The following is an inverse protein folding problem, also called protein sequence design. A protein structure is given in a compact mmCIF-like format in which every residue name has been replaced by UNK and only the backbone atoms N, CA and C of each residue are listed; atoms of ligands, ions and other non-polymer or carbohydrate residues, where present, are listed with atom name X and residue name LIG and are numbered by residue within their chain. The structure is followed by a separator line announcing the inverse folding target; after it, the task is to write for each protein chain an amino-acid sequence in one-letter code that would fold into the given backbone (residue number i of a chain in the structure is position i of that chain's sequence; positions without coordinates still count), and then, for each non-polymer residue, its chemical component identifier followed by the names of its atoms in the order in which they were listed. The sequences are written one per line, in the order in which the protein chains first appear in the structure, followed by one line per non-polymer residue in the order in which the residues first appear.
data_IF_152145444491
#
_entry.id   IF_152145444491
#
_cell.length_a   1.000
_cell.length_b   1.000
_cell.length_c   1.000
_cell.angle_alpha   90.00
_cell.angle_beta   90.00
_cell.angle_gamma   90.00
#
_symmetry.space_group_name_H-M   'P 1'
#
loop_
_entity.id
_entity.type
_entity.pdbx_description
1 polymer ?
#
# COMPACT_ATOMS: atom_id res chain seq x y z
N UNK A 1 -11.27 19.16 -19.83
CA UNK A 1 -9.82 20.01 -20.81
C UNK A 1 -8.57 18.63 -20.51
N UNK A 2 -8.58 18.20 -19.30
CA UNK A 2 -8.05 17.06 -19.15
C UNK A 2 -7.39 15.87 -19.83
N UNK A 3 -8.73 15.18 -20.44
CA UNK A 3 -9.36 14.03 -20.75
C UNK A 3 -8.53 13.63 -22.40
N UNK A 4 -8.87 14.90 -23.28
CA UNK A 4 -8.24 15.02 -24.35
C UNK A 4 -7.01 15.12 -24.64
N UNK A 5 -6.22 15.60 -23.44
CA UNK A 5 -4.46 15.26 -23.57
C UNK A 5 -4.03 14.58 -23.17
N UNK A 6 -5.13 13.54 -21.98
CA UNK A 6 -4.12 12.30 -22.07
C UNK A 6 -4.68 11.17 -22.73
N UNK A 7 -5.84 11.54 -23.56
CA UNK A 7 -5.84 10.84 -24.98
C UNK A 7 -4.42 10.71 -26.03
N UNK A 8 -4.04 11.97 -26.05
CA UNK A 8 -2.92 12.38 -26.93
C UNK A 8 -1.75 11.93 -26.64
N UNK A 9 -1.70 11.73 -25.09
CA UNK A 9 -0.41 11.14 -24.40
C UNK A 9 -0.41 9.80 -25.23
N UNK A 10 -1.46 8.67 -24.44
CA UNK A 10 -1.78 7.49 -25.09
C UNK A 10 -1.55 7.20 -26.50
N UNK A 11 -2.19 7.82 -27.54
CA UNK A 11 -1.56 7.75 -28.85
C UNK A 11 -0.46 7.72 -29.04
N UNK A 12 0.27 9.11 -28.56
CA UNK A 12 1.44 9.48 -28.56
C UNK A 12 2.71 8.30 -28.54
N UNK A 13 2.52 7.10 -26.94
CA UNK A 13 3.11 6.48 -26.43
C UNK A 13 2.82 4.94 -27.64
N UNK A 14 1.47 4.41 -27.78
CA UNK A 14 1.40 2.92 -28.68
C UNK A 14 1.56 3.98 -29.87
N UNK A 15 1.56 4.47 -30.81
CA UNK A 15 1.97 4.63 -32.00
C UNK A 15 3.48 4.50 -31.84
N UNK A 16 4.53 4.78 -30.80
CA UNK A 16 6.00 5.13 -30.91
C UNK A 16 6.49 3.59 -30.45
N UNK A 17 5.72 3.02 -29.66
CA UNK A 17 6.24 1.82 -28.43
C UNK A 17 7.32 0.91 -29.04
N UNK A 18 6.77 0.41 -30.34
CA UNK A 18 8.09 -0.34 -30.72
C UNK A 18 9.08 0.09 -31.25
N UNK A 19 9.21 1.62 -31.48
CA UNK A 19 10.25 2.53 -31.92
C UNK A 19 11.05 2.68 -30.56
N UNK A 20 10.44 3.23 -29.16
CA UNK A 20 10.52 3.36 -28.16
C UNK A 20 11.14 1.75 -27.56
N UNK A 21 11.04 0.68 -27.84
CA UNK A 21 11.58 -0.55 -27.17
C UNK A 21 12.38 -0.88 -27.84
N UNK A 22 13.27 -0.52 -29.39
CA UNK A 22 14.01 -0.32 -30.07
C UNK A 22 15.33 0.29 -29.79
N UNK A 23 15.07 1.14 -29.23
CA UNK A 23 15.65 2.44 -28.68
C UNK A 23 16.53 2.65 -27.63
N UNK A 24 15.82 1.93 -26.77
CA UNK A 24 16.27 1.15 -25.60
C UNK A 24 17.09 0.05 -25.78
N UNK A 25 16.46 -0.98 -26.46
CA UNK A 25 17.27 -2.07 -26.93
C UNK A 25 18.82 -1.75 -27.30
N UNK A 26 18.77 -0.63 -27.70
CA UNK A 26 19.85 -0.27 -28.76
C UNK A 26 20.76 0.88 -27.57
N UNK A 27 20.23 1.07 -26.21
CA UNK A 27 21.04 1.83 -25.25
C UNK A 27 20.56 3.76 -25.65
N UNK A 28 20.14 4.01 -26.37
CA UNK A 28 19.28 5.19 -26.63
C UNK A 28 18.55 6.01 -25.32
N UNK A 29 18.57 7.04 -25.71
CA UNK A 29 18.05 7.93 -24.43
C UNK A 29 16.40 8.27 -25.29
N UNK A 30 15.84 7.96 -24.95
CA UNK A 30 14.16 8.04 -25.52
C UNK A 30 14.07 10.03 -25.28
N UNK A 31 13.61 10.79 -26.56
CA UNK A 31 13.00 11.65 -26.63
C UNK A 31 12.27 12.26 -25.23
N UNK A 32 12.75 13.25 -24.54
CA UNK A 32 11.71 13.78 -23.94
C UNK A 32 10.57 13.67 -23.61
N UNK A 33 9.80 13.90 -24.75
CA UNK A 33 8.53 14.27 -25.23
C UNK A 33 8.06 12.62 -25.51
N UNK A 34 8.66 11.78 -25.68
CA UNK A 34 8.13 9.98 -25.92
C UNK A 34 8.09 9.49 -24.59
N UNK A 35 9.24 9.76 -23.40
CA UNK A 35 9.29 9.67 -22.25
C UNK A 35 8.44 10.45 -21.81
N UNK A 36 7.71 11.64 -21.41
CA UNK A 36 6.67 11.98 -20.64
C UNK A 36 5.49 11.22 -21.42
N UNK A 37 5.28 10.95 -22.47
CA UNK A 37 3.89 10.27 -23.18
C UNK A 37 3.96 8.90 -22.32
N UNK A 38 5.09 8.16 -22.19
CA UNK A 38 5.63 6.72 -21.77
C UNK A 38 5.05 6.67 -20.29
N UNK A 39 6.05 7.38 -19.35
CA UNK A 39 5.54 7.96 -17.98
C UNK A 39 3.99 8.25 -17.36
N UNK A 40 3.32 9.23 -18.53
CA UNK A 40 1.95 9.53 -18.12
C UNK A 40 1.52 8.31 -18.36
N UNK A 41 1.36 7.15 -19.35
CA UNK A 41 0.49 6.49 -20.11
C UNK A 41 0.51 5.21 -19.04
N UNK A 42 1.76 5.08 -18.06
CA UNK A 42 1.99 4.02 -17.80
C UNK A 42 1.60 4.50 -16.15
N UNK A 43 1.72 5.32 -15.85
CA UNK A 43 1.05 6.41 -14.46
C UNK A 43 -0.49 5.96 -14.37
N UNK A 44 -1.02 6.36 -15.63
CA UNK A 44 -2.46 6.06 -15.34
C UNK A 44 -3.38 4.85 -15.78
N UNK A 45 -2.82 3.79 -16.95
CA UNK A 45 -2.44 2.32 -16.35
C UNK A 45 -2.40 1.88 -14.91
N UNK A 46 -1.01 1.85 -14.70
CA UNK A 46 -0.95 1.85 -13.29
C UNK A 46 -2.28 2.18 -12.41
N UNK A 47 -2.32 3.62 -11.97
CA UNK A 47 -3.61 4.11 -11.61
C UNK A 47 -5.38 3.22 -11.63
N UNK A 48 -5.36 2.95 -12.86
CA UNK A 48 -6.90 2.32 -13.64
C UNK A 48 -6.72 0.62 -13.05
N UNK A 49 -5.55 0.20 -13.06
CA UNK A 49 -5.43 -1.74 -12.35
C UNK A 49 -5.95 -1.50 -10.78
N UNK A 50 -4.92 -0.88 -10.29
CA UNK A 50 -5.37 -0.08 -8.99
C UNK A 50 -7.02 -0.36 -8.18
N UNK A 51 -7.56 0.08 -9.17
CA UNK A 51 -9.53 1.15 -9.34
C UNK A 51 -9.82 -0.63 -9.43
N UNK A 52 -9.46 -1.07 -10.94
CA UNK A 52 -10.44 -2.03 -11.04
C UNK A 52 -10.06 -3.54 -9.92
N UNK A 53 -9.43 -3.21 -9.33
CA UNK A 53 -9.10 -4.37 -8.09
C UNK A 53 -9.90 -4.26 -6.83
N UNK A 54 -9.64 -2.36 -6.46
CA UNK A 54 -10.63 -2.22 -5.50
C UNK A 54 -12.15 -2.55 -5.63
N UNK A 55 -12.82 -2.23 -6.99
CA UNK A 55 -14.41 -2.75 -7.33
C UNK A 55 -14.49 -4.23 -7.38
N UNK A 56 -13.76 -5.19 -7.96
CA UNK A 56 -13.61 -6.25 -7.87
C UNK A 56 -14.03 -7.32 -6.91
N UNK A 57 -13.92 -6.78 -5.64
CA UNK A 57 -12.98 -6.99 -3.96
C UNK A 57 -11.72 -8.29 -4.64
N UNK A 58 -11.38 -8.23 -5.12
CA UNK A 58 -10.36 -9.59 -5.60
C UNK A 58 -8.75 -9.24 -4.99
N UNK A 59 -9.07 -9.54 -3.69
CA UNK A 59 -7.88 -9.70 -3.02
C UNK A 59 -6.64 -10.23 -3.07
N UNK A 60 -6.58 -10.90 -4.05
CA UNK A 60 -5.21 -11.66 -4.54
C UNK A 60 -4.44 -11.21 -6.03
N UNK A 61 -4.84 -9.94 -6.74
CA UNK A 61 -4.16 -10.07 -7.79
C UNK A 61 -4.09 -8.53 -7.98
N UNK A 62 -2.88 -8.07 -7.80
CA UNK A 62 -2.06 -7.24 -7.98
C UNK A 62 -0.84 -7.23 -9.34
N UNK A 63 -1.67 -8.64 -9.75
CA UNK A 63 -0.34 -8.84 -11.05
C UNK A 63 -0.27 -8.13 -11.96
N UNK A 64 -1.56 -7.48 -12.38
CA UNK A 64 -1.40 -6.24 -13.54
C UNK A 64 -0.61 -5.29 -13.28
N UNK A 65 -1.00 -4.98 -12.39
CA UNK A 65 -0.16 -3.71 -11.17
C UNK A 65 1.12 -3.64 -11.31
N UNK A 66 1.96 -5.43 -10.90
CA UNK A 66 3.21 -5.31 -10.88
C UNK A 66 3.62 -5.91 -12.02
N UNK A 67 3.26 -6.22 -13.15
CA UNK A 67 3.77 -5.90 -14.61
C UNK A 67 4.13 -4.71 -15.20
N UNK A 68 2.79 -3.62 -14.88
CA UNK A 68 3.64 -2.46 -15.02
C UNK A 68 4.32 -1.89 -15.01
N UNK A 69 4.43 -1.91 -12.78
CA UNK A 69 5.40 -1.83 -12.41
C UNK A 69 6.73 -2.51 -13.20
N UNK A 70 6.84 -3.46 -13.14
CA UNK A 70 8.01 -3.92 -13.69
C UNK A 70 8.51 -3.15 -14.97
N UNK A 71 7.72 -3.30 -15.69
CA UNK A 71 7.59 -2.56 -17.35
C UNK A 71 8.40 -0.76 -16.75
N UNK A 72 7.80 -0.41 -16.33
CA UNK A 72 8.48 0.81 -15.72
C UNK A 72 9.60 0.93 -15.12
N UNK A 73 10.18 0.22 -14.01
CA UNK A 73 11.35 0.01 -13.72
C UNK A 73 12.82 -0.61 -14.64
N UNK A 74 11.95 -1.64 -15.74
CA UNK A 74 13.14 -2.05 -16.93
C UNK A 74 13.02 -1.02 -17.64
N UNK A 75 12.61 -0.14 -18.46
CA UNK A 75 12.18 1.02 -18.72
C UNK A 75 13.30 2.25 -18.20
N UNK A 76 13.16 2.49 -16.83
CA UNK A 76 13.40 3.41 -16.45
C UNK A 76 12.63 5.12 -16.42
N UNK A 77 11.49 4.48 -16.33
CA UNK A 77 10.73 5.67 -16.13
C UNK A 77 9.95 5.57 -15.15
N UNK A 78 9.69 7.00 -14.20
CA UNK A 78 8.84 7.30 -13.35
C UNK A 78 7.57 7.41 -13.41
N UNK A 79 7.09 6.62 -12.67
CA UNK A 79 5.83 7.36 -12.38
C UNK A 79 5.16 8.49 -11.79
N UNK A 80 4.09 8.94 -12.66
CA UNK A 80 3.61 10.79 -11.13
C UNK A 80 3.42 10.07 -10.11
N UNK A 81 4.91 10.62 -9.26
CA UNK A 81 4.40 10.03 -7.88
C UNK A 81 3.16 10.82 -7.27
N UNK A 82 3.50 11.80 -7.41
CA UNK A 82 1.93 12.84 -6.43
C UNK A 82 0.89 12.14 -6.69
N UNK A 83 0.31 11.27 -8.58
CA UNK A 83 -0.77 10.70 -8.25
C UNK A 83 -0.76 9.64 -7.25
N UNK A 84 0.13 8.98 -7.85
CA UNK A 84 0.33 7.45 -7.08
C UNK A 84 0.23 7.22 -5.99
N UNK A 85 1.25 8.11 -4.98
CA UNK A 85 0.98 8.05 -3.95
C UNK A 85 -0.18 8.46 -3.01
N UNK A 86 -0.88 9.31 -3.84
CA UNK A 86 -1.99 10.25 -3.36
C UNK A 86 -3.09 8.86 -3.62
N UNK A 87 -2.77 8.22 -4.20
CA UNK A 87 -4.02 6.80 -4.76
C UNK A 87 -3.75 5.91 -3.75
N UNK A 88 -2.36 5.43 -3.55
CA UNK A 88 -2.20 4.10 -2.55
C UNK A 88 -2.40 5.07 -0.82
N UNK A 89 -2.30 6.12 -0.84
CA UNK A 89 -2.28 6.41 0.79
C UNK A 89 -4.15 6.25 0.81
N UNK A 90 -4.75 6.69 0.02
CA UNK A 90 -6.49 6.37 0.12
C UNK A 90 -6.91 4.53 0.22
N UNK A 91 -5.82 4.11 -0.50
CA UNK A 91 -6.18 2.54 -1.03
C UNK A 91 -5.98 1.53 0.74
N UNK A 92 -4.56 2.34 0.99
CA UNK A 92 -4.30 1.47 2.17
C UNK A 92 -4.61 1.99 3.11
N UNK A 93 -5.43 3.37 3.59
CA UNK A 93 -6.29 3.58 4.49
C UNK A 93 -7.66 2.82 4.30
N UNK A 94 -8.16 2.34 2.86
CA UNK A 94 -9.39 1.96 3.40
C UNK A 94 -9.09 0.71 3.49
N UNK A 95 -8.18 0.36 2.98
CA UNK A 95 -7.68 -1.68 3.56
C UNK A 95 -7.24 -1.70 4.88
N UNK A 96 -6.99 -1.12 5.47
CA UNK A 96 -6.62 -0.99 6.91
C UNK A 96 -7.81 -0.46 8.11
N UNK A 97 -8.79 0.01 7.67
CA UNK A 97 -9.82 0.84 7.82
C UNK A 97 -10.91 -0.27 8.12
N UNK A 98 -11.27 -0.95 6.99
CA UNK A 98 -11.58 -2.19 6.56
C UNK A 98 -11.52 -3.99 7.47
N UNK A 99 -10.23 -3.62 7.58
CA UNK A 99 -9.69 -5.07 8.71
C UNK A 99 -9.41 -4.41 10.06
N UNK A 100 -9.74 -3.31 10.08
CA UNK A 100 -9.93 -2.86 11.23
C UNK A 100 -11.99 -2.80 12.12
N UNK A 101 -12.55 -3.06 11.19
CA UNK A 101 -14.03 -2.88 11.07
C UNK A 101 -14.18 -4.11 10.82
N UNK A 102 -14.03 -5.05 10.40
CA UNK A 102 -14.57 -6.53 9.92
C UNK A 102 -13.96 -7.67 10.94
N UNK A 103 -12.46 -7.17 11.52
CA UNK A 103 -11.56 -8.39 12.01
C UNK A 103 -11.17 -9.19 11.56
N UNK A 104 -10.86 -9.10 10.13
CA UNK A 104 -10.87 -10.85 9.35
C UNK A 104 -9.86 -10.63 8.99
N UNK A 105 -9.07 -12.11 9.04
CA UNK A 105 -7.79 -12.28 8.99
C UNK A 105 -7.27 -12.25 7.14
N UNK A 106 -8.23 -12.42 6.24
CA UNK A 106 -8.25 -11.66 5.15
C UNK A 106 -8.32 -10.42 4.63
N UNK A 107 -8.86 -9.42 5.14
CA UNK A 107 -9.20 -8.06 5.28
C UNK A 107 -7.20 -7.40 5.67
N UNK A 108 -6.92 -7.95 7.21
CA UNK A 108 -5.68 -7.70 7.09
C UNK A 108 -4.44 -8.23 6.15
N UNK A 109 -4.67 -9.38 5.60
CA UNK A 109 -3.79 -9.87 4.64
C UNK A 109 -3.86 -9.15 3.25
N UNK A 110 -4.72 -8.37 2.56
CA UNK A 110 -5.31 -7.73 2.25
C UNK A 110 -4.27 -6.32 1.91
N UNK A 111 -4.59 -5.50 2.56
CA UNK A 111 -3.40 -4.69 3.32
C UNK A 111 -2.42 -4.81 3.44
N UNK A 112 -1.80 -5.72 4.02
CA UNK A 112 -0.49 -6.00 4.08
C UNK A 112 -0.29 -6.48 2.34
N UNK A 113 -0.44 -7.04 1.89
CA UNK A 113 -0.19 -6.96 0.25
C UNK A 113 -0.02 -6.31 -0.41
N UNK A 114 -1.36 -5.04 0.05
CA UNK A 114 -0.84 -3.59 -0.87
C UNK A 114 0.18 -2.18 -0.74
N UNK A 115 0.72 -2.77 1.12
CA UNK A 115 1.96 -2.23 1.76
C UNK A 115 3.02 -2.82 0.70
N UNK A 116 3.31 -4.08 0.95
CA UNK A 116 3.86 -5.15 0.20
C UNK A 116 4.70 -4.86 -1.18
N UNK A 117 3.46 -4.69 -2.33
CA UNK A 117 3.54 -3.94 -3.51
C UNK A 117 3.93 -2.56 -3.64
N UNK A 118 3.72 -1.57 -2.74
CA UNK A 118 3.79 -0.10 -2.42
C UNK A 118 5.48 0.04 -2.25
N UNK A 119 6.12 -1.15 -1.33
CA UNK A 119 7.79 -1.20 -0.85
C UNK A 119 8.28 -1.27 -1.95
N UNK A 120 8.06 -2.46 -3.06
CA UNK A 120 8.68 -3.41 -3.99
C UNK A 120 8.62 -2.11 -4.96
N UNK A 121 7.67 -1.16 -5.17
CA UNK A 121 8.10 0.01 -6.08
C UNK A 121 8.89 1.35 -5.69
N UNK A 122 9.22 0.97 -4.82
CA UNK A 122 10.17 2.10 -3.77
C UNK A 122 9.19 3.29 -3.91
N UNK A 123 8.11 3.11 -3.83
CA UNK A 123 7.28 4.69 -3.55
C UNK A 123 7.10 5.02 -2.29
N UNK A 124 7.69 5.82 -1.73
CA UNK A 124 7.75 6.56 -0.28
C UNK A 124 6.39 7.60 0.18
N UNK A 125 5.59 6.48 0.52
CA UNK A 125 3.83 7.00 0.90
C UNK A 125 4.16 6.95 2.32
N UNK A 126 3.39 7.85 2.53
CA UNK A 126 3.07 8.56 4.14
C UNK A 126 1.90 7.57 4.57
N UNK A 127 2.19 6.93 5.97
CA UNK A 127 0.71 6.15 6.35
C UNK A 127 0.31 6.51 7.73
N UNK A 128 0.31 7.98 7.80
CA UNK A 128 -0.22 8.84 9.10
C UNK A 128 -1.78 8.05 9.68
N UNK A 129 -2.63 8.28 8.59
CA UNK A 129 -4.40 8.26 8.81
C UNK A 129 -4.51 6.47 9.37
N UNK A 130 -3.57 6.04 8.14
CA UNK A 130 -3.59 4.11 8.55
C UNK A 130 -2.80 3.81 9.79
N UNK A 131 -1.84 4.59 10.38
CA UNK A 131 -1.26 3.92 11.46
C UNK A 131 -2.04 4.69 12.80
N UNK A 132 -2.56 5.46 12.71
CA UNK A 132 -3.76 6.12 13.41
C UNK A 132 -4.82 5.25 13.46
N UNK A 133 -5.67 4.83 12.52
CA UNK A 133 -6.68 3.84 12.42
C UNK A 133 -6.09 2.84 13.20
N UNK A 134 -5.45 1.50 12.92
CA UNK A 134 -4.73 0.65 13.27
C UNK A 134 -3.94 0.68 14.62
N UNK A 135 -4.00 1.65 15.18
CA UNK A 135 -3.47 2.43 16.54
C UNK A 135 -4.74 2.23 17.42
N UNK A 136 -5.68 2.92 17.03
CA UNK A 136 -6.41 2.87 18.30
C UNK A 136 -7.36 1.79 18.21
N UNK A 137 -7.60 0.42 16.78
CA UNK A 137 -8.32 -0.87 17.26
C UNK A 137 -7.28 -1.26 17.97
N UNK A 138 -6.21 -1.18 18.31
CA UNK A 138 -4.96 -1.94 19.08
C UNK A 138 -5.27 -1.85 20.16
N UNK A 139 -5.26 -0.24 20.88
CA UNK A 139 -6.05 -0.03 21.75
C UNK A 139 -7.03 -0.44 22.57
N UNK A 140 -7.87 0.23 21.78
CA UNK A 140 -9.64 0.34 22.17
C UNK A 140 -10.32 -0.75 22.03
N UNK A 141 -9.95 -1.75 20.79
CA UNK A 141 -11.07 -2.85 20.70
C UNK A 141 -10.28 -4.66 20.86
N UNK A 142 -9.27 -4.49 21.23
CA UNK A 142 -8.75 -5.83 21.41
C UNK A 142 -7.99 -6.42 20.64
N UNK A 143 -7.55 -5.85 19.20
CA UNK A 143 -7.05 -6.38 18.64
C UNK A 143 -5.54 -6.96 18.99
N UNK A 144 -5.02 -6.56 19.99
CA UNK A 144 -3.97 -6.33 20.74
C UNK A 144 -3.96 -8.14 21.00
N UNK A 145 -2.98 -9.12 19.78
CA UNK A 145 -2.59 -10.62 19.70
C UNK A 145 -3.61 -11.01 18.68
N UNK A 146 -3.98 -10.55 18.00
CA UNK A 146 -4.28 -11.18 16.05
C UNK A 146 -2.59 -10.78 15.89
N UNK A 147 -2.10 -11.82 15.34
CA UNK A 147 -1.00 -12.12 14.55
C UNK A 147 -1.23 -11.07 13.09
N UNK A 148 -1.99 -11.22 12.37
CA UNK A 148 -2.06 -10.66 11.38
C UNK A 148 -2.06 -8.85 11.74
N UNK A 149 -2.53 -8.38 12.42
CA UNK A 149 -2.52 -6.89 12.99
C UNK A 149 -1.09 -6.65 13.57
N UNK A 150 -0.25 -7.40 13.87
CA UNK A 150 0.69 -7.19 14.17
C UNK A 150 1.80 -7.31 13.18
N UNK A 151 1.06 -8.12 11.94
CA UNK A 151 1.90 -8.18 10.61
C UNK A 151 2.36 -6.55 10.04
N UNK A 152 0.92 -6.18 10.02
CA UNK A 152 0.17 -4.88 9.37
C UNK A 152 0.38 -3.77 10.27
N UNK A 153 1.19 -3.90 11.63
CA UNK A 153 1.45 -2.48 12.34
C UNK A 153 2.31 -2.94 12.05
N UNK A 154 3.93 -3.83 11.84
CA UNK A 154 5.41 -3.59 11.44
C UNK A 154 5.22 -3.19 9.95
N UNK A 155 4.57 -3.78 9.48
CA UNK A 155 4.45 -3.01 7.54
C UNK A 155 3.96 -1.43 7.31
N UNK A 156 3.48 -0.95 8.23
CA UNK A 156 2.84 0.83 8.42
C UNK A 156 3.97 1.22 8.96
N UNK A 157 4.86 0.48 9.87
CA UNK A 157 6.37 1.30 10.60
C UNK A 157 5.83 1.56 12.07
N UNK A 158 4.98 1.14 12.40
CA UNK A 158 4.11 1.34 14.01
C UNK A 158 5.32 0.68 14.43
N UNK A 159 5.45 0.91 15.96
CA UNK A 159 6.47 0.32 16.91
C UNK A 159 6.29 -0.87 17.82
N UNK A 160 6.94 -1.93 17.76
CA UNK A 160 6.79 -3.39 17.74
C UNK A 160 5.87 -3.58 19.60
N UNK A 161 6.74 -2.19 20.37
CA UNK A 161 6.04 -2.15 21.94
C UNK A 161 4.66 -1.95 21.57
N UNK A 162 4.01 -1.35 20.95
CA UNK A 162 2.69 -0.81 20.38
C UNK A 162 1.57 -2.90 20.07
N UNK A 163 2.24 -3.56 19.61
CA UNK A 163 1.73 -5.05 18.94
C UNK A 163 1.60 -6.18 20.32
N UNK A 164 2.50 -5.42 21.44
CA UNK A 164 2.48 -6.88 22.25
C UNK A 164 0.87 -6.66 22.98
N UNK A 165 0.47 -8.24 23.59
CA UNK A 165 -0.45 -7.89 24.38
C UNK A 165 -0.21 -7.57 25.38
N UNK A 166 -1.09 -6.38 25.88
CA UNK A 166 -0.56 -5.82 26.92
C UNK A 166 -0.71 -6.84 28.21
N UNK A 167 0.07 -7.37 28.95
CA UNK A 167 0.07 -8.30 30.10
C UNK A 167 -0.19 -7.79 30.77
N UNK A 168 -1.77 -7.62 31.16
CA UNK A 168 -2.23 -6.64 32.55
C UNK A 168 -1.52 -7.34 33.42
N UNK A 169 -0.60 -6.18 34.02
CA UNK A 169 0.45 -6.04 34.99
C UNK A 169 -0.24 -6.58 36.17
N UNK A 170 -0.89 -7.83 36.94
CA UNK A 170 -1.91 -7.82 37.85
C UNK A 170 -1.12 -7.45 38.97
N UNK A 171 -1.03 -5.74 39.18
CA UNK A 171 -0.49 -5.19 40.31
C UNK A 171 -1.65 -5.09 41.74
N UNK A 172 -1.25 -6.17 42.83
CA UNK A 172 -1.26 -6.28 44.32
C UNK A 172 -3.09 -6.17 44.32
N UNK A 173 -3.34 -7.81 44.53
CA UNK A 173 -4.22 -7.74 46.03
C UNK A 173 -3.30 -8.48 46.43
N UNK A 174 -3.18 -7.53 47.53
CA UNK A 174 -2.15 -8.12 48.80
C UNK A 174 -2.51 -8.51 49.93
N UNK A 175 -2.13 -9.64 50.32
CA UNK A 175 -2.21 -10.80 50.80
C UNK A 175 -2.63 -9.95 52.14
N UNK A 176 -4.08 -9.84 53.27
CA UNK A 176 -3.92 -9.96 54.28
C UNK A 176 -3.93 -11.07 55.31
N UNK A 177 -2.53 -10.80 55.92
CA UNK A 177 -2.39 -11.85 56.49
C UNK A 177 -3.13 -11.94 57.71
N UNK A 178 -3.50 -13.40 58.38
CA UNK A 178 -4.39 -13.88 58.93
C UNK A 178 -4.07 -13.37 60.46
N UNK A 179 -4.98 -12.56 61.28
CA UNK A 179 -4.87 -12.36 62.27
C UNK A 179 -5.66 -13.78 63.31
N UNK A 180 -4.06 -14.13 64.20
CA UNK A 180 -4.85 -15.16 65.08
C UNK A 180 -4.34 -14.25 66.47
N UNK A 181 -5.30 -14.45 67.14
CA UNK A 181 -5.16 -14.36 68.91
C UNK A 181 -6.21 -13.94 69.27
N UNK A 182 -7.11 -14.59 70.17
CA UNK A 182 -6.63 -15.85 71.68
C UNK A 182 -8.16 -15.31 72.20
#
# INVERSE_FOLDING_TARGET
MTERFSEQYEYLYEENRRKIEMLHEAGFELPTELRAAAEFTMSRRFVEELQRHERRNDRAAYGEALIIANEVKRLGYRLDQPRVVRRFEQMVWRAVRRAVENRRAEDFRAALSLITLLSTLGLNVKFERAQEELYFALHESGAAGQKDAGDLALALGLSPVLVQPTVATNIGAAETPASIAT
#
